data_IF_320087008101
#
_entry.id   IF_320087008101
#
_cell.length_a   1.000
_cell.length_b   1.000
_cell.length_c   1.000
_cell.angle_alpha   90.00
_cell.angle_beta   90.00
_cell.angle_gamma   90.00
#
_symmetry.space_group_name_H-M   'P 1'
#
loop_
_entity.id
_entity.type
_entity.pdbx_description
1 polymer ?
#
# COMPACT_ATOMS: atom_id res chain seq x y z
N UNK A 1 -16.51 -19.59 6.61
CA UNK A 1 -16.30 -18.52 6.64
C UNK A 1 -15.51 -17.97 5.35
N UNK A 2 -16.26 -16.68 5.50
CA UNK A 2 -16.04 -15.47 4.48
C UNK A 2 -14.53 -15.48 4.57
N UNK A 3 -13.71 -16.45 3.13
CA UNK A 3 -12.32 -16.09 3.06
C UNK A 3 -12.61 -14.51 2.85
N UNK A 4 -11.53 -13.71 3.36
CA UNK A 4 -10.86 -12.81 3.48
C UNK A 4 -10.50 -11.94 2.55
N UNK A 5 -11.33 -11.15 1.93
CA UNK A 5 -11.12 -10.59 0.52
C UNK A 5 -9.54 -10.28 0.75
N UNK A 6 -8.49 -10.42 -0.12
CA UNK A 6 -7.01 -9.95 0.02
C UNK A 6 -7.03 -8.63 -0.46
N UNK A 7 -7.42 -7.66 -1.62
CA UNK A 7 -8.05 -6.74 -1.70
C UNK A 7 -8.84 -5.83 -0.61
N UNK A 8 -9.75 -6.74 -0.09
CA UNK A 8 -10.33 -6.09 1.14
C UNK A 8 -9.38 -5.75 2.80
N UNK A 9 -8.44 -6.44 2.75
CA UNK A 9 -7.08 -6.74 3.32
C UNK A 9 -6.30 -5.67 3.07
N UNK A 10 -6.06 -5.02 1.63
CA UNK A 10 -4.91 -3.98 1.57
C UNK A 10 -5.52 -3.06 1.93
N UNK A 11 -7.40 -2.32 1.14
CA UNK A 11 -7.49 -1.12 1.76
C UNK A 11 -7.40 -0.87 2.80
N UNK A 12 -8.06 -2.10 3.71
CA UNK A 12 -7.93 -2.21 5.22
C UNK A 12 -6.60 -1.15 6.24
N UNK A 13 -5.52 -1.49 5.26
CA UNK A 13 -3.88 -1.61 5.70
C UNK A 13 -3.66 -0.08 5.04
N UNK A 14 -4.26 0.67 4.19
CA UNK A 14 -4.04 1.63 3.15
C UNK A 14 -4.97 2.69 4.12
N UNK A 15 -6.15 2.20 4.77
CA UNK A 15 -7.05 2.96 5.53
C UNK A 15 -6.06 3.58 6.94
N UNK A 16 -5.48 2.67 6.96
CA UNK A 16 -5.36 2.74 8.50
C UNK A 16 -3.75 3.40 8.55
N UNK A 17 -3.29 3.70 7.18
CA UNK A 17 -1.88 4.38 6.90
C UNK A 17 -2.16 5.88 6.73
N UNK A 18 -3.67 6.52 6.57
CA UNK A 18 -4.01 7.62 6.45
C UNK A 18 -4.71 8.23 7.90
N UNK A 19 -4.99 6.92 9.02
CA UNK A 19 -5.64 7.25 10.61
C UNK A 19 -4.39 7.48 11.43
N UNK A 20 -3.29 7.89 10.97
CA UNK A 20 -1.86 8.35 11.86
C UNK A 20 -2.06 9.44 11.77
N UNK A 21 -2.92 9.49 14.04
CA UNK A 21 -2.32 10.81 14.43
C UNK A 21 -1.01 11.42 14.78
N UNK A 22 -0.36 10.69 14.08
CA UNK A 22 1.44 11.45 14.32
C UNK A 22 1.70 11.69 13.09
N UNK A 23 2.06 12.58 12.56
CA UNK A 23 2.44 13.11 11.48
C UNK A 23 4.08 12.53 10.70
N UNK A 24 4.49 11.24 11.35
CA UNK A 24 5.59 10.40 11.03
C UNK A 24 5.05 9.61 10.07
N UNK A 25 5.62 9.86 8.82
CA UNK A 25 5.68 9.02 6.95
C UNK A 25 5.37 7.33 7.45
N UNK A 26 4.59 6.83 7.25
CA UNK A 26 4.18 5.92 7.39
C UNK A 26 4.23 5.15 6.17
N UNK A 27 5.55 4.27 6.09
CA UNK A 27 5.38 2.91 5.41
C UNK A 27 5.23 1.72 5.76
N UNK A 28 4.90 0.99 4.92
CA UNK A 28 4.53 -0.76 4.90
C UNK A 28 5.03 -1.39 3.78
N UNK A 29 5.01 -2.54 3.65
CA UNK A 29 5.67 -3.37 2.95
C UNK A 29 4.91 -4.33 2.81
N UNK A 30 4.83 -5.06 1.64
CA UNK A 30 3.75 -6.23 1.27
C UNK A 30 4.76 -7.12 0.72
N UNK A 31 4.50 -8.45 1.27
CA UNK A 31 5.49 -9.67 0.95
C UNK A 31 4.27 -10.39 0.00
N UNK A 32 5.21 -11.72 -0.22
CA UNK A 32 3.83 -13.19 -0.56
C UNK A 32 5.24 -13.99 -0.11
N UNK A 33 4.65 -15.30 0.44
CA UNK A 33 4.91 -16.19 0.72
C UNK A 33 4.96 -17.45 -0.01
N UNK A 34 6.41 -17.51 -0.69
CA UNK A 34 6.40 -18.69 -2.07
C UNK A 34 7.31 -19.43 -1.29
N UNK A 35 7.66 -20.85 -1.79
CA UNK A 35 7.83 -22.02 -1.46
C UNK A 35 8.59 -21.74 0.25
N UNK A 36 7.95 -21.14 1.22
CA UNK A 36 8.43 -21.00 2.61
C UNK A 36 9.18 -19.70 2.82
N UNK A 37 9.22 -19.25 1.76
CA UNK A 37 10.48 -17.79 1.77
C UNK A 37 9.25 -16.88 1.77
N UNK A 38 9.52 -15.27 2.70
CA UNK A 38 9.09 -14.43 2.20
C UNK A 38 9.42 -13.25 1.63
N UNK A 39 8.77 -12.79 0.69
CA UNK A 39 9.58 -12.00 -0.69
C UNK A 39 8.59 -10.89 -0.93
N UNK A 40 9.45 -9.49 -0.43
CA UNK A 40 9.03 -8.50 -0.59
C UNK A 40 8.40 -8.30 -2.06
N UNK A 41 7.38 -7.80 -2.40
CA UNK A 41 7.26 -7.32 -3.38
C UNK A 41 6.81 -5.86 -4.14
N UNK A 42 6.63 -5.01 -3.03
CA UNK A 42 6.57 -3.62 -2.97
C UNK A 42 6.23 -3.11 -1.54
N UNK A 43 6.43 -1.64 -1.50
CA UNK A 43 6.55 -1.01 -0.51
C UNK A 43 5.46 0.15 -0.66
N UNK A 44 4.46 0.71 0.25
CA UNK A 44 4.14 1.64 0.21
C UNK A 44 4.13 2.61 1.22
N UNK A 45 4.14 4.38 1.08
CA UNK A 45 4.40 5.31 2.04
C UNK A 45 3.04 6.01 1.74
N UNK A 46 2.58 6.90 2.59
CA UNK A 46 1.60 7.60 2.64
C UNK A 46 2.46 8.90 3.07
N UNK A 47 1.82 9.83 2.13
CA UNK A 47 2.58 11.03 2.15
C UNK A 47 0.90 12.01 3.03
N UNK A 48 1.00 12.60 3.94
CA UNK A 48 -0.28 13.11 4.55
C UNK A 48 -0.20 14.88 3.69
N UNK A 49 -1.16 15.13 3.07
CA UNK A 49 -1.50 16.33 2.85
C UNK A 49 -1.52 17.40 4.16
N UNK A 50 -0.23 18.47 4.06
CA UNK A 50 -0.07 19.66 4.63
C UNK A 50 -0.96 20.69 5.14
N UNK A 51 -2.02 20.76 4.24
CA UNK A 51 -2.86 22.10 4.08
C UNK A 51 -4.17 22.10 4.42
N UNK A 52 -4.31 20.35 4.64
CA UNK A 52 -5.66 19.93 5.15
C UNK A 52 -6.74 19.83 4.05
N UNK A 53 -6.67 20.76 2.94
CA UNK A 53 -7.51 20.73 1.88
C UNK A 53 -7.48 19.66 0.86
N UNK A 54 -6.40 19.10 0.62
CA UNK A 54 -6.15 17.72 -0.34
C UNK A 54 -6.39 16.78 0.71
N UNK A 55 -6.79 15.80 -0.14
CA UNK A 55 -6.39 14.10 0.34
C UNK A 55 -4.95 14.07 0.18
N UNK A 56 -4.49 13.45 1.12
CA UNK A 56 -2.77 12.77 1.00
C UNK A 56 -2.57 11.86 0.53
N UNK A 57 -1.50 11.66 -0.39
CA UNK A 57 -1.02 10.58 -1.50
C UNK A 57 -0.64 9.80 -1.36
N UNK A 58 -0.44 8.72 -1.86
CA UNK A 58 0.35 6.89 -1.39
C UNK A 58 1.84 6.92 -2.79
N UNK A 59 2.89 6.72 -2.14
CA UNK A 59 4.41 6.50 -3.33
C UNK A 59 4.44 4.96 -2.64
N UNK A 60 4.15 4.40 -4.06
CA UNK A 60 4.13 3.03 -4.56
C UNK A 60 5.41 2.77 -5.01
N UNK A 61 6.26 1.79 -4.21
CA UNK A 61 7.82 1.59 -4.98
C UNK A 61 7.57 -0.07 -5.07
N UNK A 62 7.87 -0.52 -6.39
CA UNK A 62 7.71 -1.79 -7.07
C UNK A 62 9.46 -2.49 -6.83
N UNK A 63 9.47 -3.61 -6.11
CA UNK A 63 10.99 -3.46 -5.64
C UNK A 63 11.53 -4.79 -6.69
N UNK A 64 11.00 -5.29 -7.56
CA UNK A 64 11.12 -6.20 -8.50
C UNK A 64 12.02 -4.82 -10.24
N UNK A 65 11.07 -3.96 -10.42
CA UNK A 65 11.50 -2.68 -11.44
C UNK A 65 11.90 -1.71 -10.45
N UNK A 66 12.03 -1.30 -9.59
CA UNK A 66 12.47 0.12 -8.80
C UNK A 66 11.30 1.02 -8.79
N UNK A 67 10.34 0.92 -9.60
CA UNK A 67 9.92 1.86 -10.06
C UNK A 67 9.16 2.30 -8.72
N UNK A 68 8.87 3.89 -9.05
CA UNK A 68 8.12 4.37 -7.99
C UNK A 68 6.67 5.36 -8.82
N UNK A 69 5.37 4.93 -8.31
CA UNK A 69 4.13 5.51 -8.61
C UNK A 69 3.48 6.20 -7.61
N UNK A 70 2.87 7.43 -7.80
CA UNK A 70 2.35 8.00 -6.65
C UNK A 70 0.31 7.61 -7.45
N UNK A 71 -0.08 7.98 -6.28
CA UNK A 71 -2.08 7.94 -6.50
C UNK A 71 -2.31 8.88 -5.28
N UNK A 72 -3.30 9.31 -5.54
CA UNK A 72 -4.43 10.47 -5.35
C UNK A 72 -5.87 9.39 -4.57
N UNK A 73 -5.68 8.09 -5.21
CA UNK A 73 -6.91 7.30 -5.43
C UNK A 73 -6.94 5.73 -4.26
N UNK A 74 -7.17 5.83 -3.23
CA UNK A 74 -6.90 4.72 -2.37
C UNK A 74 -7.43 2.75 -3.13
N UNK A 75 -7.96 3.11 -4.14
CA UNK A 75 -9.07 2.01 -4.71
C UNK A 75 -8.03 1.63 -5.89
N UNK A 76 -7.15 2.58 -6.83
CA UNK A 76 -6.25 2.78 -7.28
C UNK A 76 -5.07 1.79 -7.15
N UNK A 77 -4.41 2.04 -6.06
CA UNK A 77 -3.24 2.02 -5.21
C UNK A 77 -3.63 0.41 -4.93
N UNK A 78 -4.61 0.14 -4.31
CA UNK A 78 -5.16 -0.52 -3.71
C UNK A 78 -5.42 -2.54 -4.97
N UNK A 79 -5.91 -1.79 -6.09
CA UNK A 79 -5.93 -3.10 -7.10
C UNK A 79 -3.79 -2.94 -7.93
N UNK A 80 -3.31 -1.87 -7.73
CA UNK A 80 -1.97 -2.15 -8.23
C UNK A 80 -1.56 -2.99 -7.73
N UNK A 81 -1.52 -2.84 -5.87
CA UNK A 81 -0.79 -3.56 -4.46
C UNK A 81 -1.28 -4.80 -5.07
N UNK A 82 -2.67 -5.57 -5.00
CA UNK A 82 -3.02 -6.59 -5.06
C UNK A 82 -2.73 -7.59 -6.84
N UNK A 83 -2.40 -6.77 -7.27
CA UNK A 83 -1.66 -7.32 -8.74
C UNK A 83 -0.13 -7.65 -8.42
N UNK A 84 0.36 -6.83 -7.87
CA UNK A 84 1.61 -7.30 -7.98
C UNK A 84 2.19 -7.97 -6.69
N UNK A 85 0.98 -8.49 -6.06
CA UNK A 85 0.80 -9.69 -5.02
C UNK A 85 0.73 -10.80 -6.15
N UNK A 86 0.00 -10.73 -7.01
CA UNK A 86 -0.34 -12.17 -7.80
C UNK A 86 0.59 -12.62 -8.83
N UNK A 87 1.79 -11.45 -8.97
CA UNK A 87 2.84 -12.17 -9.84
C UNK A 87 3.91 -12.92 -8.82
#
# INVERSE_FOLDING_TARGET
MAEKSQLGTIIKCLEKMMDTATPEVNTRRFEVEKNGEREERCSVTYIPSVDGETSGTFELKDTKTNEVYQFDDIDLIAMDIYELLQD
#
